data_IF_123636258763
#
_entry.id   IF_123636258763
#
_cell.length_a   1.000
_cell.length_b   1.000
_cell.length_c   1.000
_cell.angle_alpha   90.00
_cell.angle_beta   90.00
_cell.angle_gamma   90.00
#
_symmetry.space_group_name_H-M   'P 1'
#
loop_
_entity.id
_entity.type
_entity.pdbx_description
1 polymer ?
#
# COMPACT_ATOMS: atom_id res chain seq x y z
N UNK A 1 -23.23 -37.70 23.31
CA UNK A 1 -21.98 -38.43 22.69
C UNK A 1 -22.04 -39.45 21.52
N UNK A 2 -21.62 -39.25 20.52
CA UNK A 2 -22.18 -39.63 18.44
C UNK A 2 -21.13 -38.59 17.82
N UNK A 3 -20.13 -39.37 16.89
CA UNK A 3 -19.05 -39.95 16.93
C UNK A 3 -17.91 -38.29 16.06
N UNK A 4 -17.38 -37.65 16.61
CA UNK A 4 -16.37 -36.75 16.19
C UNK A 4 -15.19 -37.45 15.40
N UNK A 5 -15.28 -38.65 14.12
CA UNK A 5 -14.07 -39.02 13.48
C UNK A 5 -13.17 -37.86 13.18
N UNK A 6 -11.54 -38.37 13.08
CA UNK A 6 -10.96 -37.07 12.53
C UNK A 6 -10.98 -37.05 11.12
N UNK A 7 -11.49 -36.62 10.49
CA UNK A 7 -11.46 -36.74 8.46
C UNK A 7 -11.86 -36.27 7.89
N UNK A 8 -12.91 -35.90 7.75
CA UNK A 8 -14.09 -35.89 6.63
C UNK A 8 -14.29 -34.52 6.78
N UNK A 9 -14.51 -33.85 8.04
CA UNK A 9 -15.31 -32.67 8.37
C UNK A 9 -14.06 -31.39 8.19
N UNK A 10 -12.47 -31.31 8.02
CA UNK A 10 -11.74 -30.32 8.73
C UNK A 10 -11.05 -29.90 6.80
N UNK A 11 -11.89 -30.62 5.94
CA UNK A 11 -11.24 -30.51 4.59
C UNK A 11 -12.18 -29.32 3.39
N UNK A 12 -13.87 -29.29 4.28
CA UNK A 12 -14.63 -28.06 3.45
C UNK A 12 -13.90 -26.70 4.20
N UNK A 13 -13.46 -26.51 5.88
CA UNK A 13 -13.39 -25.39 6.58
C UNK A 13 -11.73 -24.56 6.15
N UNK A 14 -11.40 -25.50 5.57
CA UNK A 14 -10.22 -24.00 6.00
C UNK A 14 -9.90 -23.53 4.00
N UNK A 15 -10.85 -23.25 3.31
CA UNK A 15 -10.71 -22.31 2.56
C UNK A 15 -10.91 -21.10 2.40
N UNK A 16 -10.61 -20.04 1.91
CA UNK A 16 -11.28 -18.49 1.77
C UNK A 16 -12.45 -18.30 0.85
N UNK A 17 -13.26 -17.95 1.45
CA UNK A 17 -14.68 -17.90 0.75
C UNK A 17 -14.78 -16.06 1.40
N UNK A 18 -14.98 -15.41 -0.09
CA UNK A 18 -15.24 -13.86 -0.43
C UNK A 18 -16.59 -13.59 -0.77
N UNK A 19 -17.50 -12.63 -0.58
CA UNK A 19 -18.46 -11.71 -1.05
C UNK A 19 -18.00 -10.84 -1.96
N UNK A 20 -16.97 -11.73 -3.17
CA UNK A 20 -16.61 -10.12 -4.00
C UNK A 20 -17.53 -9.05 -4.46
N UNK A 21 -18.69 -9.16 -4.78
CA UNK A 21 -19.81 -8.43 -4.94
C UNK A 21 -19.62 -7.37 -3.84
N UNK A 22 -19.99 -7.60 -2.31
CA UNK A 22 -20.20 -6.75 -1.64
C UNK A 22 -19.09 -6.55 -0.81
N UNK A 23 -17.30 -7.16 -1.09
CA UNK A 23 -16.56 -6.39 -0.52
C UNK A 23 -16.32 -5.40 -1.88
N UNK A 24 -16.12 -5.63 -2.92
CA UNK A 24 -16.16 -4.75 -4.07
C UNK A 24 -16.42 -3.10 -3.93
N UNK A 25 -18.31 -3.44 -3.11
CA UNK A 25 -18.50 -1.92 -2.96
C UNK A 25 -17.96 -1.23 -1.68
N UNK A 26 -17.45 -2.26 -0.59
CA UNK A 26 -16.96 -1.20 0.63
C UNK A 26 -15.82 -1.20 0.05
N UNK A 27 -14.85 -1.92 0.07
CA UNK A 27 -13.55 -1.35 -0.76
C UNK A 27 -13.05 0.01 -1.45
N UNK A 28 -13.65 -0.06 -2.21
CA UNK A 28 -13.96 1.49 -3.93
C UNK A 28 -14.30 2.60 -2.38
N UNK A 29 -15.87 2.61 -1.61
CA UNK A 29 -15.72 3.68 -0.76
C UNK A 29 -14.87 3.80 0.92
N UNK A 30 -14.76 2.58 1.67
CA UNK A 30 -14.46 3.02 2.38
C UNK A 30 -12.51 3.74 2.29
N UNK A 31 -11.60 2.88 1.02
CA UNK A 31 -10.65 3.34 0.96
C UNK A 31 -10.31 4.78 0.18
N UNK A 32 -11.52 5.14 -0.71
CA UNK A 32 -11.73 6.30 -1.58
C UNK A 32 -11.71 7.50 0.18
N UNK A 33 -12.12 7.03 0.37
CA UNK A 33 -12.58 8.36 2.01
C UNK A 33 -11.91 8.17 3.16
N UNK A 34 -10.56 7.21 3.28
CA UNK A 34 -10.04 7.11 4.07
C UNK A 34 -8.52 7.91 3.73
N UNK A 35 -8.35 8.01 2.39
CA UNK A 35 -7.61 8.43 1.67
C UNK A 35 -7.45 10.30 1.29
N UNK A 36 -8.90 10.43 1.29
CA UNK A 36 -8.85 12.15 1.40
C UNK A 36 -9.07 12.26 2.54
N UNK A 37 -9.33 11.91 3.93
CA UNK A 37 -8.99 12.03 5.07
C UNK A 37 -7.84 12.06 5.33
N UNK A 38 -6.89 11.60 5.36
CA UNK A 38 -5.15 11.80 5.33
C UNK A 38 -5.13 12.74 4.58
N UNK A 39 -5.37 12.87 3.49
CA UNK A 39 -4.99 13.75 2.63
C UNK A 39 -5.10 15.37 3.18
N UNK A 40 -6.41 15.19 3.25
CA UNK A 40 -6.71 16.59 4.29
C UNK A 40 -6.19 16.62 5.45
N UNK A 41 -5.67 15.78 6.70
CA UNK A 41 -5.06 16.01 7.68
C UNK A 41 -3.87 16.46 7.74
N UNK A 42 -3.03 15.88 6.60
CA UNK A 42 -1.90 16.30 6.25
C UNK A 42 -1.90 17.75 5.30
N UNK A 43 -3.03 19.13 5.54
CA UNK A 43 -3.19 19.87 4.35
C UNK A 43 -3.00 19.69 3.23
N UNK A 44 -3.13 18.55 2.74
CA UNK A 44 -2.86 18.50 1.28
C UNK A 44 -3.92 18.37 0.18
N UNK A 45 -3.99 18.70 -1.47
CA UNK A 45 -4.82 17.80 -1.97
C UNK A 45 -4.65 16.83 -2.56
N UNK A 46 -5.42 16.17 -3.33
CA UNK A 46 -5.50 15.27 -4.55
C UNK A 46 -4.58 15.31 -5.13
N UNK A 47 -3.92 17.03 -5.99
CA UNK A 47 -3.23 17.05 -6.82
C UNK A 47 -2.09 17.01 -6.44
N UNK A 48 -1.69 17.21 -4.96
CA UNK A 48 -0.16 17.22 -4.30
C UNK A 48 0.30 15.73 -4.32
N UNK A 49 -0.53 14.50 -4.31
CA UNK A 49 -0.12 12.93 -4.34
C UNK A 49 0.78 12.68 -5.66
N UNK A 50 1.71 12.51 -5.59
CA UNK A 50 3.11 11.93 -6.36
C UNK A 50 3.02 10.98 -7.23
N UNK A 51 2.60 9.76 -6.02
CA UNK A 51 2.20 8.46 -6.33
C UNK A 51 1.49 7.17 -5.09
N UNK A 52 0.36 7.13 -5.65
CA UNK A 52 -0.09 5.93 -5.01
C UNK A 52 -0.11 4.45 -4.90
N UNK A 53 0.34 4.20 -4.07
CA UNK A 53 0.75 2.54 -3.46
C UNK A 53 -0.82 1.88 -2.79
N UNK A 54 -1.95 1.39 -3.38
CA UNK A 54 -2.52 0.60 -2.95
C UNK A 54 -2.39 -0.62 -2.31
N UNK A 55 -3.30 -1.30 -1.58
CA UNK A 55 -3.36 -3.01 -1.03
C UNK A 55 -3.72 -3.47 -2.80
N UNK A 56 -3.42 -4.35 -3.53
CA UNK A 56 -3.12 -4.63 -4.49
C UNK A 56 -4.29 -5.97 -4.59
N UNK A 57 -5.27 -5.59 -4.33
CA UNK A 57 -6.68 -6.66 -4.12
C UNK A 57 -7.45 -7.29 -5.52
N UNK A 58 -7.56 -6.00 -6.32
CA UNK A 58 -8.17 -6.10 -7.29
C UNK A 58 -8.22 -4.90 -8.29
N UNK A 59 -7.24 -5.04 -9.97
CA UNK A 59 -7.09 -3.95 -10.58
C UNK A 59 -8.88 -3.19 -10.87
N UNK A 60 -10.08 -3.84 -10.57
CA UNK A 60 -10.84 -2.87 -10.99
C UNK A 60 -11.36 -1.69 -9.27
N UNK A 61 -10.67 -2.73 -8.46
CA UNK A 61 -11.16 -1.52 -7.07
C UNK A 61 -10.38 -0.65 -7.13
N UNK A 62 -8.74 -1.01 -7.71
CA UNK A 62 -7.43 -0.15 -7.62
C UNK A 62 -8.43 1.29 -8.35
N UNK A 63 -8.78 0.63 -9.68
CA UNK A 63 -8.95 2.06 -11.27
C UNK A 63 -10.64 2.77 -10.16
N UNK A 64 -11.00 1.93 -10.26
CA UNK A 64 -12.27 2.64 -9.10
C UNK A 64 -12.23 3.70 -8.26
N UNK A 65 -11.11 3.36 -7.13
CA UNK A 65 -10.65 4.24 -6.09
C UNK A 65 -10.33 5.16 -6.62
N UNK A 66 -9.08 5.13 -7.78
CA UNK A 66 -8.02 6.30 -8.23
C UNK A 66 -9.29 7.36 -9.06
N UNK A 67 -9.90 6.76 -9.68
CA UNK A 67 -10.94 7.52 -10.63
C UNK A 67 -11.72 8.79 -9.44
N UNK A 68 -12.04 7.97 -8.49
CA UNK A 68 -12.98 8.86 -7.75
C UNK A 68 -12.07 9.78 -6.86
N UNK A 69 -10.46 9.79 -6.45
CA UNK A 69 -9.85 10.26 -5.68
C UNK A 69 -9.25 11.45 -7.14
N UNK A 70 -9.95 11.54 -8.17
CA UNK A 70 -9.20 12.16 -9.58
C UNK A 70 -8.02 12.19 -9.92
N UNK A 71 -7.34 10.92 -9.64
CA UNK A 71 -6.20 10.84 -9.83
C UNK A 71 -5.97 9.88 -11.39
N UNK A 72 -4.54 10.49 -11.77
CA UNK A 72 -4.52 9.72 -13.28
C UNK A 72 -4.09 8.35 -12.93
N UNK A 73 -4.28 7.05 -13.69
CA UNK A 73 -3.36 5.85 -13.47
C UNK A 73 -1.95 6.01 -13.58
N UNK A 74 -1.26 6.97 -14.05
CA UNK A 74 0.21 6.99 -14.26
C UNK A 74 0.10 7.04 -12.53
N UNK A 75 -0.16 8.02 -11.88
CA UNK A 75 0.51 8.07 -10.39
C UNK A 75 -0.13 7.33 -9.30
N UNK A 76 -0.70 5.84 -9.40
CA UNK A 76 -1.25 5.09 -9.10
C UNK A 76 -0.09 3.47 -9.61
N UNK A 77 0.15 3.03 -8.53
CA UNK A 77 1.24 1.59 -8.78
C UNK A 77 0.97 0.17 -8.25
N UNK A 78 0.96 -0.71 -9.14
CA UNK A 78 0.36 -1.47 -9.56
C UNK A 78 1.09 -2.55 -10.49
N UNK A 79 1.09 -4.11 -9.79
CA UNK A 79 1.92 -5.00 -9.95
C UNK A 79 1.25 -6.07 -9.65
N UNK A 80 -0.11 -6.24 -9.92
CA UNK A 80 -0.95 -7.20 -9.48
C UNK A 80 -0.94 -8.20 -10.86
N UNK A 81 -0.14 -7.71 -11.99
CA UNK A 81 -0.37 -8.41 -13.23
C UNK A 81 0.86 -9.43 -13.10
N UNK A 82 1.97 -9.57 -12.09
CA UNK A 82 3.17 -9.98 -11.29
C UNK A 82 3.08 -10.73 -10.03
N UNK A 83 2.02 -10.37 -9.51
CA UNK A 83 2.19 -11.12 -8.05
C UNK A 83 0.57 -11.33 -7.36
N UNK A 84 -0.40 -10.81 -8.23
CA UNK A 84 -1.48 -10.90 -7.85
C UNK A 84 -1.91 -10.58 -6.40
N UNK A 85 -2.47 -10.83 -5.97
CA UNK A 85 -3.07 -10.62 -4.21
C UNK A 85 -2.19 -11.54 -2.95
N UNK A 86 -1.06 -10.48 -2.67
CA UNK A 86 -0.53 -10.88 -1.61
C UNK A 86 -0.86 -10.99 -0.28
N UNK A 87 -1.87 -10.29 -0.35
CA UNK A 87 -3.09 -9.66 1.44
C UNK A 87 -2.06 -8.81 2.21
N UNK A 88 -1.12 -8.97 2.80
CA UNK A 88 -0.27 -8.04 3.72
C UNK A 88 0.66 -7.52 3.37
N UNK A 89 1.58 -8.32 2.31
CA UNK A 89 2.96 -8.00 1.62
C UNK A 89 2.68 -7.19 0.35
N UNK A 90 1.80 -7.12 -0.25
CA UNK A 90 1.28 -6.19 -1.36
C UNK A 90 1.88 -4.48 -1.27
N UNK A 91 1.53 -4.40 -0.27
CA UNK A 91 2.17 -2.69 -0.15
C UNK A 91 3.32 -2.76 0.22
N UNK A 92 4.21 -2.95 0.87
CA UNK A 92 5.91 -3.35 1.27
C UNK A 92 6.36 -3.61 -0.14
N UNK A 93 6.02 -5.04 -0.71
CA UNK A 93 6.50 -5.46 -2.39
C UNK A 93 6.26 -4.13 -3.63
N UNK A 94 4.85 -3.75 -3.11
CA UNK A 94 4.94 -2.78 -4.49
C UNK A 94 5.37 -1.41 -4.35
N UNK A 95 5.70 -0.68 -2.87
CA UNK A 95 6.60 0.31 -2.59
C UNK A 95 8.14 0.17 -2.96
N UNK A 96 8.75 -1.36 -2.56
CA UNK A 96 10.08 -1.50 -2.78
C UNK A 96 10.55 -1.11 -4.48
N UNK A 97 9.20 -2.29 -5.51
CA UNK A 97 9.69 -2.27 -6.76
C UNK A 97 9.76 -0.64 -7.29
N UNK A 98 8.85 0.04 -6.38
CA UNK A 98 8.48 1.30 -7.47
C UNK A 98 9.66 2.07 -6.63
N UNK A 99 10.20 1.43 -5.96
CA UNK A 99 11.74 2.43 -5.38
C UNK A 99 12.49 1.97 -6.53
N UNK A 100 12.40 0.70 -6.19
CA UNK A 100 13.92 0.05 -7.86
C UNK A 100 13.66 0.36 -8.74
N UNK A 101 12.30 0.83 -9.67
CA UNK A 101 11.91 1.12 -10.45
C UNK A 101 12.63 2.81 -11.05
N UNK A 102 12.77 3.56 -9.94
CA UNK A 102 13.06 5.04 -9.64
C UNK A 102 11.63 5.87 -9.99
N UNK A 103 10.48 5.35 -9.51
CA UNK A 103 9.32 6.25 -9.20
C UNK A 103 9.07 6.69 -8.28
N UNK A 104 10.13 6.94 -7.57
CA UNK A 104 9.92 7.99 -5.82
C UNK A 104 10.90 8.22 -6.09
N UNK A 105 11.18 9.54 -5.58
CA UNK A 105 12.18 10.72 -5.28
C UNK A 105 12.08 11.26 -3.99
N UNK A 106 12.94 11.79 -2.92
CA UNK A 106 12.89 12.28 -1.70
C UNK A 106 12.23 13.69 -2.35
N UNK A 107 10.76 13.99 -0.97
CA UNK A 107 10.52 14.93 -1.15
C UNK A 107 9.16 14.80 -2.04
N UNK A 108 8.69 13.05 -2.82
CA UNK A 108 7.17 13.01 -3.43
C UNK A 108 6.28 12.76 -1.88
N UNK A 109 5.10 12.87 -2.19
CA UNK A 109 4.38 12.85 -1.29
C UNK A 109 3.80 11.26 -1.80
N UNK A 110 3.68 10.58 -0.96
CA UNK A 110 3.10 9.52 -1.11
C UNK A 110 1.80 8.77 -0.02
N UNK A 111 1.14 8.08 -0.95
CA UNK A 111 -0.22 7.87 -0.23
C UNK A 111 -0.46 5.82 0.02
N UNK A 112 -0.95 5.63 0.52
CA UNK A 112 -0.98 4.19 0.92
C UNK A 112 -2.05 4.43 1.61
N UNK A 113 -2.90 2.82 0.91
CA UNK A 113 -4.32 2.40 1.53
C UNK A 113 -4.43 0.98 1.22
N UNK A 114 -5.26 0.70 2.18
CA UNK A 114 -5.75 -0.76 2.48
C UNK A 114 -6.61 -1.61 2.60
N UNK A 115 -7.40 -2.20 2.16
CA UNK A 115 -8.79 -3.40 2.55
C UNK A 115 -8.09 -4.56 3.08
N UNK A 116 -9.63 -5.23 4.07
CA UNK A 116 -9.33 -6.39 4.46
C UNK A 116 -10.31 -6.63 4.86
N UNK A 117 -10.02 -8.40 5.39
CA UNK A 117 -11.11 -8.74 5.87
C UNK A 117 -11.41 -8.12 7.86
N UNK A 118 -12.74 -8.21 7.90
CA UNK A 118 -12.59 -7.89 9.67
C UNK A 118 -14.23 -7.21 9.30
N UNK A 119 -14.52 -6.05 8.68
CA UNK A 119 -13.84 -5.34 8.04
C UNK A 119 -13.13 -4.52 8.10
N UNK A 120 -11.86 -4.52 8.09
CA UNK A 120 -10.87 -3.08 8.19
C UNK A 120 -10.22 -2.33 6.76
N UNK A 121 -9.84 -1.24 7.13
CA UNK A 121 -9.46 -0.43 6.35
C UNK A 121 -8.47 1.02 6.78
N UNK A 122 -7.60 1.16 5.81
CA UNK A 122 -6.94 2.27 6.29
C UNK A 122 -6.21 3.13 4.74
N UNK A 123 -5.91 4.48 5.31
CA UNK A 123 -4.72 4.83 4.61
C UNK A 123 -4.01 5.63 5.30
N UNK A 124 -2.70 5.80 4.73
CA UNK A 124 -1.52 7.08 4.99
C UNK A 124 -1.00 7.94 4.53
N UNK A 125 -1.13 8.77 4.28
CA UNK A 125 0.58 10.03 3.66
C UNK A 125 1.60 10.25 4.23
N UNK A 126 2.44 10.66 3.18
CA UNK A 126 3.84 10.67 4.11
C UNK A 126 4.80 11.38 3.06
N UNK A 127 5.47 12.04 2.96
CA UNK A 127 7.30 12.57 2.41
C UNK A 127 7.89 11.52 2.40
N UNK A 128 8.31 11.02 1.19
CA UNK A 128 9.19 10.02 0.94
C UNK A 128 10.71 10.54 1.18
N UNK A 129 11.42 10.17 1.76
CA UNK A 129 12.88 10.41 2.90
C UNK A 129 14.01 10.26 1.42
N UNK A 130 13.52 9.39 0.67
CA UNK A 130 14.37 8.79 -0.44
C UNK A 130 15.30 7.35 0.39
N UNK A 131 15.68 6.44 0.15
CA UNK A 131 16.16 5.21 -0.02
C UNK A 131 17.59 6.15 0.67
N UNK A 132 17.65 5.63 2.26
CA UNK A 132 19.18 5.87 2.63
C UNK A 132 19.73 4.68 2.55
N UNK A 133 21.10 4.66 1.93
CA UNK A 133 22.44 4.16 1.66
C UNK A 133 22.85 3.57 3.06
N UNK A 134 22.64 2.72 3.82
CA UNK A 134 24.05 2.67 5.24
C UNK A 134 24.84 2.86 5.20
N UNK A 135 25.98 2.23 3.90
CA UNK A 135 27.04 2.07 3.51
C UNK A 135 27.80 4.03 3.30
N UNK A 136 27.04 4.68 2.42
CA UNK A 136 27.10 5.94 1.97
C UNK A 136 26.77 6.52 3.55
N UNK A 137 25.76 6.73 4.31
CA UNK A 137 25.60 7.13 5.53
C UNK A 137 26.81 7.41 6.58
N UNK A 138 27.39 6.09 6.62
CA UNK A 138 29.17 5.78 7.61
C UNK A 138 29.77 6.44 7.23
N UNK A 139 30.33 6.58 5.87
CA UNK A 139 30.90 7.60 5.37
C UNK A 139 30.94 9.28 5.68
N UNK A 140 30.00 9.75 5.40
CA UNK A 140 29.24 11.16 5.58
C UNK A 140 29.43 11.49 6.83
N UNK A 141 29.58 10.31 8.00
CA UNK A 141 29.39 11.06 9.42
C UNK A 141 31.45 10.62 9.60
N UNK A 142 31.96 9.69 8.83
CA UNK A 142 33.50 9.84 9.16
C UNK A 142 33.94 11.50 8.81
N UNK A 143 33.55 11.69 7.50
CA UNK A 143 34.11 12.96 6.36
C UNK A 143 33.42 14.41 7.75
N UNK A 144 32.19 14.08 8.10
CA UNK A 144 32.05 15.59 8.68
C UNK A 144 32.71 15.38 10.27
N UNK A 145 33.06 14.30 11.15
CA UNK A 145 33.92 14.36 11.90
C UNK A 145 35.53 14.88 11.93
N UNK A 146 35.94 14.58 10.64
CA UNK A 146 37.20 15.01 10.19
C UNK A 146 37.12 16.40 10.07
N UNK A 147 36.11 16.89 9.29
CA UNK A 147 36.03 18.21 9.00
C UNK A 147 36.00 19.34 10.23
N UNK A 148 35.18 18.73 10.94
CA UNK A 148 34.78 19.17 12.32
C UNK A 148 35.77 19.33 12.79
N UNK A 149 37.18 18.45 13.13
CA UNK A 149 38.54 18.62 13.51
C UNK A 149 39.92 19.41 12.91
N UNK A 150 39.40 20.06 12.19
CA UNK A 150 39.89 21.31 11.43
C UNK A 150 39.74 22.56 11.77
#
# INVERSE_FOLDING_TARGET
>A
TGPCGPGEALAREAHLVMNGAAVFKHAVTSMSEACLEVIRDAGLTPADIDLVVPHQANRRIITAMADRLGLSGERVYMNLERYGNTSSATIPIALAEATAEGRLKAGDHVLLCAFGGGLTWGAMTFEWAGIRNPEAAVTDSVVAAEVAAE
#
